data_IF_932958556455
#
_entry.id   IF_932958556455
#
_cell.length_a   1.000
_cell.length_b   1.000
_cell.length_c   1.000
_cell.angle_alpha   90.00
_cell.angle_beta   90.00
_cell.angle_gamma   90.00
#
_symmetry.space_group_name_H-M   'P 1'
#
loop_
_entity.id
_entity.type
_entity.pdbx_description
1 polymer ?
#
# COMPACT_ATOMS: atom_id res chain seq x y z
N UNK A 1 -2.22 -5.10 24.61
CA UNK A 1 -1.66 -5.84 23.70
C UNK A 1 -1.98 -4.86 22.68
N UNK A 2 -0.88 -5.19 21.61
CA UNK A 2 -0.94 -4.60 20.11
C UNK A 2 -2.08 -4.73 19.00
N UNK A 3 -3.00 -4.36 18.54
CA UNK A 3 -3.69 -4.77 18.09
C UNK A 3 -3.46 -5.68 16.51
N UNK A 4 -3.76 -6.90 15.97
CA UNK A 4 -3.31 -7.34 14.78
C UNK A 4 -3.49 -6.65 13.47
N UNK A 5 -2.83 -6.63 11.97
CA UNK A 5 -3.74 -5.81 11.07
C UNK A 5 -5.20 -6.60 10.55
N UNK A 6 -4.92 -8.11 10.55
CA UNK A 6 -6.60 -8.58 10.63
C UNK A 6 -7.62 -8.02 11.91
N UNK A 7 -7.04 -7.96 13.04
CA UNK A 7 -8.08 -7.24 13.92
C UNK A 7 -8.88 -5.98 13.58
N UNK A 8 -7.59 -4.55 13.28
CA UNK A 8 -7.61 -3.42 12.16
C UNK A 8 -8.48 -3.98 10.89
N UNK A 9 -8.44 -4.61 10.31
CA UNK A 9 -9.29 -4.78 9.23
C UNK A 9 -10.49 -5.24 9.37
N UNK A 10 -10.84 -5.60 9.94
CA UNK A 10 -12.08 -6.39 10.59
C UNK A 10 -12.98 -5.63 11.24
N UNK A 11 -11.87 -4.55 12.29
CA UNK A 11 -13.09 -3.36 12.88
C UNK A 11 -13.05 -2.67 11.69
N UNK A 12 -12.25 -1.90 10.93
CA UNK A 12 -12.22 -0.71 9.42
C UNK A 12 -13.45 -1.08 8.78
N UNK A 13 -13.52 -2.57 8.15
CA UNK A 13 -14.73 -3.23 7.53
C UNK A 13 -16.31 -2.98 7.65
N UNK A 14 -16.23 -3.45 9.40
CA UNK A 14 -17.42 -3.40 9.92
C UNK A 14 -17.78 -1.84 9.96
N UNK A 15 -17.03 -1.08 10.49
CA UNK A 15 -17.67 0.24 10.49
C UNK A 15 -18.12 1.02 8.97
N UNK A 16 -17.47 0.62 8.23
CA UNK A 16 -17.91 0.72 6.14
C UNK A 16 -18.98 -0.12 6.48
N UNK A 17 -19.18 -1.39 6.09
CA UNK A 17 -20.46 -1.73 6.16
C UNK A 17 -21.80 -1.46 6.85
N UNK A 18 -21.56 -1.30 8.17
CA UNK A 18 -22.50 -0.46 9.14
C UNK A 18 -22.99 0.81 8.51
N UNK A 19 -22.00 2.29 8.35
CA UNK A 19 -22.38 3.13 7.84
C UNK A 19 -23.30 2.77 6.43
N UNK A 20 -22.40 1.65 5.44
CA UNK A 20 -23.02 1.48 4.00
C UNK A 20 -24.77 1.18 4.16
N UNK A 21 -24.88 0.38 5.02
CA UNK A 21 -26.44 -0.09 5.26
C UNK A 21 -27.09 0.66 5.85
N UNK A 22 -26.55 2.06 7.06
CA UNK A 22 -27.18 2.80 7.24
C UNK A 22 -27.29 3.72 6.05
N UNK A 23 -27.14 4.36 5.54
CA UNK A 23 -27.15 4.96 4.10
C UNK A 23 -27.92 4.36 3.12
N UNK A 24 -27.89 3.07 3.11
CA UNK A 24 -28.99 2.34 2.16
C UNK A 24 -30.46 2.14 2.40
N UNK A 25 -30.01 1.81 4.29
CA UNK A 25 -31.53 2.41 5.13
C UNK A 25 -31.98 3.50 4.72
N UNK A 26 -31.70 4.27 4.97
CA UNK A 26 -32.05 6.48 4.81
C UNK A 26 -32.28 6.36 3.50
N UNK A 27 -31.51 6.36 2.37
CA UNK A 27 -32.14 6.57 1.36
C UNK A 27 -33.44 5.72 0.98
N UNK A 28 -33.63 4.68 1.54
CA UNK A 28 -34.72 3.68 1.30
C UNK A 28 -36.36 4.39 2.08
N UNK A 29 -36.04 5.01 3.01
CA UNK A 29 -36.68 5.94 3.55
C UNK A 29 -37.07 7.45 3.18
N UNK A 30 -36.17 7.92 2.54
CA UNK A 30 -36.10 9.31 1.19
C UNK A 30 -37.40 8.61 0.29
N UNK A 31 -37.25 7.67 -0.60
CA UNK A 31 -37.81 7.15 -2.07
C UNK A 31 -39.59 7.11 -1.02
N UNK A 32 -39.60 6.49 -0.04
CA UNK A 32 -40.87 6.08 1.04
C UNK A 32 -41.33 7.51 0.82
N UNK A 33 -41.08 8.42 1.43
CA UNK A 33 -41.18 10.26 2.09
C UNK A 33 -41.69 10.90 0.36
N UNK A 34 -40.78 10.72 -0.52
CA UNK A 34 -40.95 11.09 -1.59
C UNK A 34 -42.29 10.82 -2.44
N UNK A 35 -42.88 9.45 -2.51
CA UNK A 35 -43.99 9.22 -2.93
C UNK A 35 -44.84 9.59 -1.80
N UNK A 36 -44.99 9.48 -0.48
CA UNK A 36 -45.98 10.18 -0.09
C UNK A 36 -46.30 11.68 0.14
N UNK A 37 -44.58 12.87 -0.14
CA UNK A 37 -45.01 13.61 -0.73
C UNK A 37 -45.91 13.96 -2.07
N UNK A 38 -45.53 13.25 -3.25
CA UNK A 38 -46.50 13.21 -4.38
C UNK A 38 -48.02 12.76 -4.15
N UNK A 39 -48.43 11.73 -3.01
CA UNK A 39 -49.47 11.15 -2.93
C UNK A 39 -50.32 12.33 -2.39
N UNK A 40 -49.74 13.09 -1.46
CA UNK A 40 -50.32 14.06 -0.71
C UNK A 40 -50.42 15.58 -1.77
N UNK A 41 -49.67 15.85 -2.12
CA UNK A 41 -50.03 16.37 -3.49
C UNK A 41 -51.26 16.17 -4.45
N UNK A 42 -51.17 15.08 -4.72
CA UNK A 42 -52.28 14.66 -5.49
C UNK A 42 -53.74 14.59 -5.07
N UNK A 43 -53.55 14.34 -3.28
CA UNK A 43 -54.95 14.47 -2.76
C UNK A 43 -55.44 16.06 -2.25
N UNK A 44 -54.60 17.12 -2.16
CA UNK A 44 -54.51 18.34 -2.12
C UNK A 44 -55.16 18.68 -3.29
N UNK A 45 -54.70 18.47 -5.02
CA UNK A 45 -55.28 18.87 -5.91
C UNK A 45 -56.65 18.46 -5.96
N UNK A 46 -56.98 17.14 -5.88
CA UNK A 46 -58.68 16.46 -6.11
C UNK A 46 -59.29 16.46 -4.84
N UNK A 47 -59.37 17.32 -3.63
CA UNK A 47 -59.71 17.90 -2.86
C UNK A 47 -60.09 19.05 -3.32
N UNK A 48 -59.42 20.17 -3.87
CA UNK A 48 -59.42 21.68 -4.33
C UNK A 48 -60.24 20.97 -5.33
N UNK A 49 -60.35 20.03 -6.05
CA UNK A 49 -61.49 20.06 -7.15
C UNK A 49 -62.58 19.98 -6.76
N UNK A 50 -62.89 19.25 -6.13
CA UNK A 50 -64.01 18.57 -5.21
C UNK A 50 -65.10 19.87 -4.38
N UNK A 51 -64.28 20.89 -4.01
CA UNK A 51 -64.18 21.51 -3.64
C UNK A 51 -64.46 20.73 -1.17
N UNK A 52 -63.57 19.83 -1.06
CA UNK A 52 -63.93 19.25 -0.08
C UNK A 52 -63.15 19.77 0.80
N UNK A 53 -63.06 20.80 1.90
CA UNK A 53 -62.01 21.94 2.62
C UNK A 53 -61.16 20.38 3.97
N UNK A 54 -62.28 19.18 4.42
CA UNK A 54 -61.70 18.54 4.87
C UNK A 54 -60.71 17.57 4.31
N UNK A 55 -60.82 17.27 3.59
CA UNK A 55 -60.17 16.73 2.41
C UNK A 55 -58.73 17.18 2.26
N UNK A 56 -58.67 18.28 1.75
CA UNK A 56 -57.58 19.62 1.45
C UNK A 56 -56.67 19.67 3.07
N UNK A 57 -57.44 19.91 4.04
CA UNK A 57 -56.89 20.24 5.51
C UNK A 57 -55.90 18.78 5.49
N UNK A 58 -56.58 17.91 5.30
CA UNK A 58 -55.95 16.50 6.19
C UNK A 58 -54.75 15.95 4.98
N UNK A 59 -54.32 16.70 3.53
CA UNK A 59 -53.60 15.92 2.34
C UNK A 59 -52.44 17.45 3.03
N UNK A 60 -53.15 18.63 3.04
CA UNK A 60 -51.95 19.64 3.54
C UNK A 60 -50.95 19.60 4.49
N UNK A 61 -51.98 18.47 5.84
CA UNK A 61 -51.05 18.24 6.86
C UNK A 61 -50.48 17.15 6.83
N UNK A 62 -50.46 15.89 6.05
CA UNK A 62 -49.88 14.97 5.72
C UNK A 62 -48.46 15.32 4.65
N UNK A 63 -48.76 16.45 3.96
CA UNK A 63 -47.74 16.85 3.05
C UNK A 63 -46.71 17.53 3.65
N UNK A 64 -47.47 18.77 4.87
CA UNK A 64 -46.29 19.13 5.58
C UNK A 64 -45.93 17.76 6.79
N UNK A 65 -45.99 16.75 7.16
CA UNK A 65 -45.67 16.24 7.59
C UNK A 65 -44.42 15.66 7.19
N UNK A 66 -44.76 14.86 5.88
CA UNK A 66 -44.00 14.62 5.11
C UNK A 66 -42.22 15.21 4.03
N UNK A 67 -43.09 16.38 3.71
CA UNK A 67 -41.50 17.23 4.05
C UNK A 67 -40.96 17.81 5.09
N UNK A 68 -41.24 17.10 6.45
CA UNK A 68 -39.96 17.30 7.61
C UNK A 68 -39.47 16.38 7.56
N UNK A 69 -40.15 15.10 7.67
CA UNK A 69 -39.57 14.22 7.58
C UNK A 69 -38.04 13.93 6.75
N UNK A 70 -38.77 14.53 5.77
CA UNK A 70 -38.20 14.83 4.66
C UNK A 70 -36.69 15.45 4.64
N UNK A 71 -36.82 16.64 5.21
CA UNK A 71 -35.64 17.17 5.94
C UNK A 71 -35.23 16.53 6.49
N UNK A 72 -35.14 15.85 7.80
CA UNK A 72 -34.80 15.43 8.88
C UNK A 72 -33.70 14.28 8.07
N UNK A 73 -34.66 13.16 7.47
CA UNK A 73 -33.41 12.08 6.77
C UNK A 73 -32.37 12.42 5.73
N UNK A 74 -32.64 14.06 4.78
CA UNK A 74 -31.85 14.58 4.39
C UNK A 74 -30.31 15.09 5.60
N UNK A 75 -31.04 15.03 6.59
CA UNK A 75 -30.02 15.45 7.81
C UNK A 75 -28.90 14.78 8.15
N UNK A 76 -29.79 13.38 8.07
CA UNK A 76 -29.26 12.11 8.73
C UNK A 76 -28.19 11.96 7.79
N UNK A 77 -28.85 11.89 6.66
CA UNK A 77 -27.77 11.44 5.17
C UNK A 77 -26.43 11.91 5.14
N UNK A 78 -26.84 13.43 5.27
CA UNK A 78 -25.44 14.10 5.40
C UNK A 78 -24.28 13.89 6.40
N UNK A 79 -24.84 13.53 7.75
CA UNK A 79 -23.91 13.37 8.89
C UNK A 79 -23.48 11.88 8.65
N UNK A 80 -24.33 10.96 7.55
CA UNK A 80 -23.58 9.57 7.20
C UNK A 80 -22.50 9.57 6.29
N UNK A 81 -22.42 10.95 5.62
CA UNK A 81 -21.64 11.34 4.76
C UNK A 81 -20.38 11.64 5.11
N UNK A 82 -20.20 12.25 6.56
CA UNK A 82 -18.97 12.46 7.08
C UNK A 82 -17.94 11.71 7.26
N UNK A 83 -16.86 12.19 7.25
CA UNK A 83 -15.56 11.15 7.80
C UNK A 83 -16.34 10.57 8.83
N UNK A 84 -16.01 9.09 8.77
CA UNK A 84 -16.37 7.76 9.93
C UNK A 84 -15.09 8.12 11.44
N UNK A 85 -14.31 8.69 10.89
CA UNK A 85 -12.92 8.66 11.59
C UNK A 85 -12.40 10.07 11.94
N UNK A 86 -12.46 10.86 12.95
CA UNK A 86 -11.59 11.73 13.05
C UNK A 86 -10.32 11.62 13.00
N UNK A 87 -9.55 12.93 11.91
CA UNK A 87 -8.62 12.68 11.54
C UNK A 87 -7.22 12.20 12.57
N UNK A 88 -7.15 12.22 14.25
CA UNK A 88 -7.03 12.66 15.32
C UNK A 88 -6.33 10.49 15.08
N UNK A 89 -7.88 10.41 14.72
CA UNK A 89 -7.82 8.53 15.03
C UNK A 89 -7.43 7.25 13.72
N UNK A 90 -7.67 8.24 12.52
CA UNK A 90 -7.02 8.07 11.39
C UNK A 90 -5.42 7.81 11.04
N UNK A 91 -5.09 8.82 12.06
CA UNK A 91 -3.30 8.87 12.05
C UNK A 91 -3.13 8.09 13.48
N UNK A 92 -3.67 7.80 14.47
CA UNK A 92 -3.46 6.49 15.27
C UNK A 92 -3.23 5.57 14.86
N UNK A 93 -4.90 4.83 14.16
CA UNK A 93 -4.91 4.11 13.09
C UNK A 93 -3.27 3.48 12.12
N UNK A 94 -3.49 4.50 11.20
CA UNK A 94 -1.77 4.68 10.59
C UNK A 94 -1.05 4.30 11.05
N UNK A 95 -0.72 5.01 12.04
CA UNK A 95 0.44 4.29 13.09
C UNK A 95 1.03 3.09 13.39
N UNK A 96 -0.39 3.20 14.46
CA UNK A 96 -0.35 1.18 14.54
C UNK A 96 0.19 -0.14 13.30
N UNK A 97 -0.71 0.80 12.20
CA UNK A 97 -0.32 -0.34 10.77
C UNK A 97 1.08 -0.47 10.18
N UNK A 98 1.76 1.17 10.65
CA UNK A 98 3.16 1.40 10.49
C UNK A 98 3.76 0.02 11.32
N UNK A 99 3.90 0.36 12.71
CA UNK A 99 4.71 -0.04 14.20
C UNK A 99 4.28 -1.85 13.43
N UNK A 100 3.20 -2.12 13.23
CA UNK A 100 3.00 -3.39 12.51
C UNK A 100 3.68 -4.27 11.84
N UNK A 101 4.26 -3.30 10.75
CA UNK A 101 4.63 -3.84 9.56
C UNK A 101 5.72 -4.11 9.74
N UNK A 102 6.73 -2.51 10.78
CA UNK A 102 8.11 -2.78 10.81
C UNK A 102 8.79 -3.78 11.75
N UNK A 103 7.60 -4.28 13.01
CA UNK A 103 7.82 -4.98 13.61
C UNK A 103 7.92 -6.29 13.11
N UNK A 104 6.80 -6.66 12.01
CA UNK A 104 7.06 -8.09 11.30
C UNK A 104 8.06 -8.24 10.04
N UNK A 105 8.19 -6.79 9.74
CA UNK A 105 9.71 -6.74 8.88
C UNK A 105 10.73 -6.93 9.42
N UNK A 106 11.19 -6.33 10.49
CA UNK A 106 12.05 -6.50 11.32
C UNK A 106 13.40 -8.06 11.33
N UNK A 107 12.06 -9.46 11.37
CA UNK A 107 12.88 -10.11 11.16
C UNK A 107 13.08 -10.99 9.75
N UNK A 108 12.35 -10.65 8.48
CA UNK A 108 12.50 -10.64 7.38
C UNK A 108 13.95 -9.92 6.93
N UNK A 109 13.78 -8.71 7.34
CA UNK A 109 15.21 -7.67 7.11
C UNK A 109 16.49 -8.27 7.64
N UNK A 110 16.69 -9.06 9.33
CA UNK A 110 17.58 -9.76 9.62
C UNK A 110 18.08 -10.93 9.10
N UNK A 111 17.13 -12.09 8.34
CA UNK A 111 17.25 -12.97 7.66
C UNK A 111 18.14 -12.36 6.14
N UNK A 112 16.98 -11.38 5.45
CA UNK A 112 17.95 -11.28 4.11
C UNK A 112 19.47 -10.39 4.32
N UNK A 113 19.28 -9.47 5.28
CA UNK A 113 21.11 -8.76 5.71
C UNK A 113 22.30 -10.17 5.85
N UNK A 114 22.05 -11.20 6.57
CA UNK A 114 22.60 -12.35 7.01
C UNK A 114 23.06 -13.06 5.03
N UNK A 115 21.93 -12.97 4.67
CA UNK A 115 22.33 -13.90 3.38
C UNK A 115 23.03 -12.57 2.64
N UNK A 116 22.30 -11.64 2.38
CA UNK A 116 23.19 -10.59 1.64
C UNK A 116 24.72 -10.42 2.20
N UNK A 117 24.75 -10.25 3.42
CA UNK A 117 26.36 -9.99 4.03
C UNK A 117 27.24 -11.39 3.23
N UNK A 118 26.65 -12.81 3.71
CA UNK A 118 27.49 -13.55 3.45
C UNK A 118 27.69 -13.68 1.52
N UNK A 119 26.75 -13.02 0.91
CA UNK A 119 27.09 -12.94 -0.78
C UNK A 119 28.13 -11.73 -0.65
N UNK A 120 27.98 -10.97 0.15
CA UNK A 120 29.39 -9.65 -0.13
C UNK A 120 30.67 -10.20 0.17
N UNK A 121 30.61 -11.17 1.53
CA UNK A 121 32.13 -12.12 1.96
C UNK A 121 33.02 -12.62 0.77
N UNK A 122 31.23 -13.82 0.10
CA UNK A 122 32.08 -14.46 -0.94
C UNK A 122 32.80 -13.53 -2.28
N UNK A 123 31.88 -12.34 -2.38
CA UNK A 123 32.73 -11.23 -3.53
C UNK A 123 33.94 -11.08 -2.87
N UNK A 124 34.43 -10.31 -1.80
CA UNK A 124 35.65 -10.24 -1.82
C UNK A 124 36.56 -11.29 -1.85
N UNK A 125 36.23 -12.69 -0.98
CA UNK A 125 37.26 -13.32 -1.66
C UNK A 125 37.85 -13.71 -3.09
N UNK A 126 36.34 -14.05 -3.91
CA UNK A 126 36.50 -14.20 -5.26
C UNK A 126 37.54 -12.90 -5.91
N UNK A 127 37.11 -11.37 -5.56
CA UNK A 127 38.18 -10.32 -5.76
C UNK A 127 39.25 -10.77 -5.37
N UNK A 128 39.40 -11.29 -4.24
CA UNK A 128 41.18 -11.73 -3.76
C UNK A 128 41.75 -12.72 -4.65
N UNK A 129 40.82 -13.41 -5.13
CA UNK A 129 41.71 -14.89 -5.88
C UNK A 129 41.72 -14.61 -7.09
N UNK A 130 41.13 -13.40 -7.61
CA UNK A 130 41.51 -12.80 -8.80
C UNK A 130 42.51 -12.52 -9.11
N UNK A 131 42.68 -11.32 -8.41
CA UNK A 131 43.77 -10.32 -8.13
C UNK A 131 45.43 -11.44 -8.14
N UNK A 132 44.85 -12.27 -6.94
CA UNK A 132 46.25 -13.23 -7.27
C UNK A 132 46.56 -14.55 -8.53
N UNK A 133 45.53 -14.65 -8.86
CA UNK A 133 45.79 -15.36 -10.21
C UNK A 133 46.31 -14.18 -11.18
N UNK A 134 46.08 -13.21 -11.54
CA UNK A 134 46.66 -12.27 -11.83
C UNK A 134 48.23 -11.37 -11.84
N UNK A 135 48.23 -11.81 -10.55
CA UNK A 135 49.89 -11.34 -10.33
C UNK A 135 50.52 -12.63 -10.59
N UNK A 136 50.38 -13.24 -10.29
CA UNK A 136 50.91 -15.06 -10.84
C UNK A 136 51.73 -14.87 -12.04
N UNK A 137 49.77 -14.93 -13.23
CA UNK A 137 50.16 -14.48 -14.77
C UNK A 137 51.20 -13.58 -14.99
N UNK A 138 51.37 -12.22 -14.19
CA UNK A 138 52.19 -11.20 -14.53
C UNK A 138 53.32 -11.86 -14.54
N UNK A 139 54.00 -12.54 -13.75
CA UNK A 139 55.23 -13.38 -13.16
C UNK A 139 55.46 -14.35 -14.69
N UNK A 140 54.63 -14.83 -14.22
CA UNK A 140 55.31 -15.85 -15.90
C UNK A 140 54.86 -15.16 -16.95
N UNK A 141 54.56 -14.30 -17.45
CA UNK A 141 54.56 -13.54 -18.49
C UNK A 141 56.20 -12.71 -18.59
N UNK A 142 56.04 -11.96 -17.81
CA UNK A 142 56.99 -10.77 -17.76
C UNK A 142 58.43 -11.02 -17.14
N UNK A 143 58.24 -12.20 -16.69
CA UNK A 143 59.52 -12.40 -15.84
C UNK A 143 60.50 -14.26 -15.64
N UNK A 144 59.26 -14.86 -16.49
CA UNK A 144 59.94 -16.37 -16.40
C UNK A 144 59.51 -16.64 -18.09
N UNK A 145 58.56 -15.87 -18.57
CA UNK A 145 58.86 -16.19 -20.37
C UNK A 145 59.22 -14.94 -20.91
N UNK A 146 59.91 -13.54 -20.80
CA UNK A 146 60.50 -12.63 -21.18
C UNK A 146 59.70 -12.29 -22.04
N UNK A 147 58.41 -12.07 -21.94
CA UNK A 147 57.73 -11.62 -23.24
C UNK A 147 57.73 -12.55 -24.69
N UNK A 148 58.24 -13.55 -24.79
CA UNK A 148 58.20 -14.49 -25.82
C UNK A 148 56.95 -14.48 -27.00
N UNK A 149 57.29 -13.43 -28.11
CA UNK A 149 56.00 -13.22 -28.93
C UNK A 149 55.27 -14.51 -29.06
N UNK A 150 55.63 -16.00 -29.35
CA UNK A 150 54.80 -17.02 -29.80
C UNK A 150 53.88 -17.79 -28.80
N UNK A 151 53.30 -17.48 -27.71
CA UNK A 151 52.56 -17.71 -27.27
C UNK A 151 51.28 -17.29 -27.47
N UNK A 152 50.09 -17.59 -28.31
CA UNK A 152 49.06 -16.73 -28.37
C UNK A 152 48.39 -17.88 -27.67
N UNK A 153 47.58 -17.53 -26.39
CA UNK A 153 46.21 -17.86 -25.48
C UNK A 153 45.43 -17.37 -26.74
N UNK A 154 44.63 -18.14 -27.26
CA UNK A 154 43.57 -18.34 -28.60
C UNK A 154 43.26 -16.98 -28.30
N UNK A 155 43.17 -16.29 -29.66
CA UNK A 155 42.37 -15.11 -30.20
C UNK A 155 42.00 -14.21 -29.26
N UNK A 156 42.86 -12.75 -28.99
CA UNK A 156 42.86 -11.62 -29.15
C UNK A 156 42.04 -10.62 -27.77
N UNK A 157 41.69 -11.86 -27.06
CA UNK A 157 41.29 -10.94 -25.47
C UNK A 157 42.07 -11.32 -24.38
N UNK A 158 43.27 -12.42 -23.92
CA UNK A 158 42.88 -13.46 -22.86
C UNK A 158 43.95 -13.43 -21.76
N UNK A 159 44.13 -12.29 -21.92
CA UNK A 159 45.24 -11.30 -20.34
C UNK A 159 43.80 -9.89 -20.21
N UNK A 160 43.42 -9.59 -20.96
CA UNK A 160 42.43 -8.28 -20.88
C UNK A 160 41.20 -8.75 -20.20
N UNK A 161 41.48 -9.11 -18.56
CA UNK A 161 40.67 -8.98 -17.57
C UNK A 161 39.31 -9.67 -17.77
N UNK A 162 39.64 -11.02 -17.01
CA UNK A 162 38.72 -11.87 -16.29
C UNK A 162 37.48 -11.13 -15.69
N UNK A 163 37.89 -9.56 -14.99
CA UNK A 163 37.10 -8.34 -14.76
C UNK A 163 35.66 -7.95 -15.27
N UNK A 164 35.78 -7.99 -16.63
CA UNK A 164 34.84 -7.64 -17.36
C UNK A 164 33.41 -8.12 -17.53
N UNK A 165 33.44 -10.08 -17.29
CA UNK A 165 32.32 -10.45 -17.55
C UNK A 165 31.77 -10.94 -15.47
N UNK A 166 32.78 -11.27 -15.25
CA UNK A 166 32.72 -11.44 -13.64
C UNK A 166 32.44 -10.07 -12.75
N UNK A 167 33.07 -9.31 -13.12
CA UNK A 167 32.77 -8.31 -12.02
C UNK A 167 31.63 -7.49 -12.68
N UNK A 168 30.74 -7.26 -13.64
CA UNK A 168 29.76 -6.97 -14.28
C UNK A 168 28.54 -7.58 -13.42
N UNK A 169 28.72 -9.15 -13.47
CA UNK A 169 27.43 -9.43 -12.62
C UNK A 169 28.16 -8.94 -10.87
N UNK A 170 29.20 -9.07 -10.66
CA UNK A 170 29.61 -8.67 -9.10
C UNK A 170 28.93 -7.24 -8.48
N UNK A 171 29.44 -6.33 -9.66
CA UNK A 171 28.78 -4.84 -9.39
C UNK A 171 27.67 -4.85 -8.97
N UNK A 172 26.84 -5.57 -9.93
CA UNK A 172 24.77 -5.33 -10.18
C UNK A 172 24.67 -5.62 -8.90
N UNK A 173 24.88 -7.10 -8.35
CA UNK A 173 24.88 -7.13 -7.15
C UNK A 173 24.83 -5.99 -5.85
N UNK A 174 26.38 -5.22 -5.60
CA UNK A 174 26.63 -4.74 -4.94
C UNK A 174 26.21 -3.19 -5.17
N UNK A 175 25.51 -3.08 -6.27
CA UNK A 175 25.20 -1.40 -6.66
C UNK A 175 23.43 -1.78 -6.60
N UNK A 176 22.59 -3.07 -6.69
CA UNK A 176 21.45 -2.48 -6.45
C UNK A 176 20.40 -2.01 -5.43
N UNK A 177 19.65 -0.99 -5.57
CA UNK A 177 19.14 -0.14 -4.43
C UNK A 177 18.42 -0.50 -3.31
N UNK A 178 18.55 -2.46 -3.95
CA UNK A 178 17.37 -2.75 -2.71
C UNK A 178 18.27 -3.81 -1.94
N UNK A 179 19.72 -4.48 -2.23
CA UNK A 179 20.69 -4.32 -1.77
C UNK A 179 21.21 -3.55 -0.31
N UNK A 180 21.19 -2.19 -1.25
CA UNK A 180 22.03 -1.13 -0.28
C UNK A 180 21.01 -0.85 0.45
N UNK A 181 19.47 -0.72 0.18
CA UNK A 181 18.70 -0.41 1.26
C UNK A 181 18.36 -2.21 2.57
N UNK A 182 18.93 -3.19 2.28
CA UNK A 182 18.85 -4.16 2.97
C UNK A 182 20.22 -4.34 3.71
N UNK A 183 21.65 -3.56 3.67
CA UNK A 183 22.48 -3.69 4.17
C UNK A 183 22.02 -2.51 5.30
N UNK A 184 21.77 -1.12 5.03
CA UNK A 184 21.66 -0.18 5.69
C UNK A 184 20.73 -0.33 6.29
N UNK A 185 19.67 -0.98 6.57
CA UNK A 185 18.25 -1.52 7.34
C UNK A 185 18.96 -2.71 8.56
N UNK A 186 19.35 -3.51 7.89
CA UNK A 186 20.16 -4.28 8.69
C UNK A 186 21.18 -4.46 9.26
N UNK A 187 21.76 -3.12 9.65
CA UNK A 187 22.94 -2.88 10.70
C UNK A 187 22.21 -2.02 11.51
N UNK A 188 21.40 -0.96 11.29
CA UNK A 188 20.53 -0.56 12.11
C UNK A 188 19.54 -1.06 13.15
N UNK A 189 19.45 -2.47 12.70
CA UNK A 189 18.38 -3.16 13.32
C UNK A 189 19.39 -4.42 14.42
N UNK A 190 20.36 -4.40 13.99
CA UNK A 190 21.07 -5.26 14.74
C UNK A 190 22.19 -4.68 16.63
N UNK A 191 21.55 -3.38 16.44
CA UNK A 191 21.40 -2.41 17.74
C UNK A 191 20.72 -2.60 18.73
#
# INVERSE_FOLDING_TARGET
MAQTLKEITDTLTKLKEDNTKAIEKVNEEISKTNNAIAKAQQEQVEAQEKDDMKGYEKASNSLWKANTTLEFLKNKLNKLNKPLLSQAEAVDIKAEIEDIFDSNNKDYFKKAYSLVKELNDLKEESISDINEANAVLEILYYDVMKNARTWTLGSNTDIAYHKDVYGHYFNTIGSSNFVQAVLKEGEDSND
#
